data_IF_172142119266
#
_entry.id   IF_172142119266
#
_cell.length_a   1.000
_cell.length_b   1.000
_cell.length_c   1.000
_cell.angle_alpha   90.00
_cell.angle_beta   90.00
_cell.angle_gamma   90.00
#
_symmetry.space_group_name_H-M   'P 1'
#
loop_
_entity.id
_entity.type
_entity.pdbx_description
1 polymer ?
#
# COMPACT_ATOMS: atom_id res chain seq x y z
N UNK A 1 -71.79 38.06 -18.86
CA UNK A 1 -70.71 38.21 -17.64
C UNK A 1 -71.24 36.46 -17.60
N UNK A 2 -70.02 36.00 -17.88
CA UNK A 2 -70.11 34.35 -17.72
C UNK A 2 -68.43 34.00 -17.01
N UNK A 3 -68.38 34.49 -15.70
CA UNK A 3 -67.65 33.39 -14.88
C UNK A 3 -67.31 32.01 -15.57
N UNK A 4 -65.80 31.87 -15.96
CA UNK A 4 -65.23 30.56 -15.91
C UNK A 4 -64.11 30.53 -14.68
N UNK A 5 -64.98 29.31 -13.43
CA UNK A 5 -63.95 28.89 -12.83
C UNK A 5 -62.55 28.32 -13.28
N UNK A 6 -61.20 29.14 -12.55
CA UNK A 6 -60.02 28.42 -12.50
C UNK A 6 -59.99 27.30 -12.05
N UNK A 7 -59.94 26.31 -12.66
CA UNK A 7 -59.89 24.93 -12.46
C UNK A 7 -58.09 24.69 -11.65
N UNK A 8 -57.80 24.43 -10.79
CA UNK A 8 -56.92 24.48 -10.07
C UNK A 8 -55.79 23.54 -9.98
N UNK A 9 -54.82 23.71 -10.84
CA UNK A 9 -53.75 22.86 -11.56
C UNK A 9 -53.31 22.18 -10.02
N UNK A 10 -53.86 21.43 -9.29
CA UNK A 10 -52.98 21.11 -8.25
C UNK A 10 -52.32 20.03 -8.36
N UNK A 11 -53.63 18.69 -9.42
CA UNK A 11 -52.89 17.44 -9.66
C UNK A 11 -51.34 17.33 -10.13
N UNK A 12 -51.33 18.50 -11.37
CA UNK A 12 -50.11 18.93 -11.97
C UNK A 12 -48.50 19.24 -11.35
N UNK A 13 -49.32 19.76 -9.77
CA UNK A 13 -47.91 20.40 -9.41
C UNK A 13 -47.39 18.95 -8.15
N UNK A 14 -48.32 18.06 -7.59
CA UNK A 14 -48.33 17.45 -7.11
C UNK A 14 -47.53 16.17 -7.53
N UNK A 15 -47.75 16.08 -8.87
CA UNK A 15 -47.20 14.73 -9.90
C UNK A 15 -45.91 15.32 -10.23
N UNK A 16 -45.68 17.04 -10.22
CA UNK A 16 -44.11 16.90 -10.79
C UNK A 16 -43.27 16.95 -9.51
N UNK A 17 -43.88 17.53 -8.14
CA UNK A 17 -43.27 17.53 -7.17
C UNK A 17 -42.53 15.99 -6.69
N UNK A 18 -43.87 15.20 -6.55
CA UNK A 18 -43.44 13.69 -6.81
C UNK A 18 -42.12 13.41 -7.58
N UNK A 19 -42.44 13.29 -8.79
CA UNK A 19 -41.08 13.17 -9.79
C UNK A 19 -39.83 13.65 -9.15
N UNK A 20 -39.93 15.13 -9.06
CA UNK A 20 -38.34 15.35 -8.72
C UNK A 20 -38.27 14.93 -7.68
N UNK A 21 -39.10 14.53 -6.32
CA UNK A 21 -38.68 14.32 -5.09
C UNK A 21 -38.06 12.75 -5.19
N UNK A 22 -38.87 11.92 -6.10
CA UNK A 22 -38.11 10.53 -6.74
C UNK A 22 -37.11 10.23 -7.08
N UNK A 23 -36.90 11.41 -8.44
CA UNK A 23 -35.36 12.01 -8.67
C UNK A 23 -33.88 11.94 -7.84
N UNK A 24 -34.20 13.39 -7.22
CA UNK A 24 -33.80 13.23 -6.36
C UNK A 24 -33.30 12.33 -4.94
N UNK A 25 -34.30 11.18 -4.44
CA UNK A 25 -34.03 9.86 -3.95
C UNK A 25 -33.01 9.28 -4.28
N UNK A 26 -33.29 8.97 -5.81
CA UNK A 26 -32.67 7.72 -6.97
C UNK A 26 -30.99 8.46 -7.10
N UNK A 27 -31.14 9.84 -7.20
CA UNK A 27 -29.51 10.70 -7.29
C UNK A 27 -28.93 10.63 -5.92
N UNK A 28 -29.36 10.50 -4.96
CA UNK A 28 -29.06 10.49 -3.67
C UNK A 28 -28.66 9.08 -3.37
N UNK A 29 -29.02 8.01 -3.53
CA UNK A 29 -29.39 6.57 -3.78
C UNK A 29 -27.82 6.14 -4.18
N UNK A 30 -27.70 6.42 -5.26
CA UNK A 30 -26.64 6.21 -6.32
C UNK A 30 -25.31 6.83 -5.68
N UNK A 31 -25.48 8.24 -5.57
CA UNK A 31 -24.44 8.95 -4.71
C UNK A 31 -23.88 8.04 -3.81
N UNK A 32 -24.86 7.46 -3.06
CA UNK A 32 -24.24 7.01 -1.52
C UNK A 32 -23.76 5.36 -1.50
N UNK A 33 -24.34 4.82 -3.10
CA UNK A 33 -23.77 3.51 -2.93
C UNK A 33 -22.28 3.35 -4.09
N UNK A 34 -22.27 4.56 -4.73
CA UNK A 34 -20.89 5.33 -5.34
C UNK A 34 -19.63 5.87 -4.31
N UNK A 35 -20.39 6.75 -3.33
CA UNK A 35 -19.19 6.62 -2.00
C UNK A 35 -18.94 5.55 -1.36
N UNK A 36 -20.10 4.39 -0.83
CA UNK A 36 -20.17 3.31 -0.42
C UNK A 36 -18.60 2.29 -1.11
N UNK A 37 -18.57 2.49 -2.02
CA UNK A 37 -18.16 1.33 -3.08
C UNK A 37 -16.97 2.13 -3.21
N UNK A 38 -16.77 3.56 -3.61
CA UNK A 38 -14.93 4.07 -3.24
C UNK A 38 -14.61 4.06 -1.76
N UNK A 39 -15.47 4.15 -0.43
CA UNK A 39 -14.88 4.16 0.44
C UNK A 39 -14.73 2.86 0.99
N UNK A 40 -15.40 1.85 0.59
CA UNK A 40 -14.67 0.33 0.35
C UNK A 40 -14.05 0.19 -0.49
N UNK A 41 -13.16 0.62 -1.05
CA UNK A 41 -12.00 0.06 -2.27
C UNK A 41 -11.03 0.69 -1.77
N UNK A 42 -11.20 2.40 -1.23
CA UNK A 42 -9.62 2.79 -0.56
C UNK A 42 -9.75 2.08 0.63
N UNK A 43 -10.66 1.93 1.47
CA UNK A 43 -10.44 1.18 2.54
C UNK A 43 -9.33 -0.10 2.38
N UNK A 44 -10.21 -1.14 1.42
CA UNK A 44 -8.93 -2.37 0.76
C UNK A 44 -7.74 -1.74 0.63
N UNK A 45 -7.30 -0.86 0.22
CA UNK A 45 -5.67 -0.44 -0.63
C UNK A 45 -5.41 -0.49 0.40
N UNK A 46 -5.88 0.42 1.62
CA UNK A 46 -4.82 0.95 2.90
C UNK A 46 -4.81 -0.64 3.72
N UNK A 47 -5.27 -1.09 3.88
CA UNK A 47 -5.45 -2.58 4.33
C UNK A 47 -4.12 -3.23 3.69
N UNK A 48 -4.78 -3.53 2.34
CA UNK A 48 -2.65 -4.40 1.43
C UNK A 48 -2.03 -3.61 1.80
N UNK A 49 -1.80 -2.09 1.89
CA UNK A 49 -0.85 -1.39 1.97
C UNK A 49 0.06 -1.81 3.40
N UNK A 50 -0.70 -1.67 4.47
CA UNK A 50 -0.32 -2.08 5.49
C UNK A 50 0.10 -3.67 5.95
N UNK A 51 -0.50 -4.25 4.75
CA UNK A 51 -0.05 -6.02 5.10
C UNK A 51 1.25 -5.84 4.12
N UNK A 52 1.39 -5.06 2.86
CA UNK A 52 2.53 -5.56 2.12
C UNK A 52 3.61 -5.11 2.76
N UNK A 53 3.38 -3.98 3.62
CA UNK A 53 4.34 -3.08 4.41
C UNK A 53 5.13 -3.84 5.20
N UNK A 54 4.40 -4.79 6.18
CA UNK A 54 4.41 -5.73 7.41
C UNK A 54 5.06 -6.53 6.52
N UNK A 55 4.42 -7.54 5.58
CA UNK A 55 5.52 -8.71 4.74
C UNK A 55 6.76 -8.05 4.56
N UNK A 56 6.95 -6.86 3.91
CA UNK A 56 8.32 -6.36 3.46
C UNK A 56 9.51 -6.10 4.72
N UNK A 57 9.09 -5.92 5.75
CA UNK A 57 9.61 -5.41 6.81
C UNK A 57 10.01 -7.03 7.52
N UNK A 58 9.01 -7.68 7.38
CA UNK A 58 9.26 -9.25 8.43
C UNK A 58 10.13 -9.92 7.26
N UNK A 59 9.94 -9.89 5.81
CA UNK A 59 11.07 -10.54 4.78
C UNK A 59 12.42 -9.62 5.18
N UNK A 60 12.67 -8.61 5.79
CA UNK A 60 13.56 -7.51 5.84
C UNK A 60 14.50 -8.20 6.91
N UNK A 61 13.92 -8.48 8.18
CA UNK A 61 14.29 -8.89 9.20
C UNK A 61 14.69 -10.18 9.88
N UNK A 62 13.36 -10.60 9.12
CA UNK A 62 13.50 -12.31 9.85
C UNK A 62 14.18 -13.32 8.47
N UNK A 63 14.15 -12.93 7.87
CA UNK A 63 14.36 -13.74 6.26
C UNK A 63 15.80 -14.09 5.80
N UNK A 64 16.54 -13.59 6.73
CA UNK A 64 18.35 -13.15 6.07
C UNK A 64 19.03 -14.29 5.97
N UNK A 65 18.29 -14.88 6.74
CA UNK A 65 19.13 -16.77 6.62
C UNK A 65 18.84 -17.49 5.57
N UNK A 66 17.91 -17.60 4.86
CA UNK A 66 17.38 -18.58 4.00
C UNK A 66 17.94 -18.31 2.38
N UNK A 67 18.22 -16.95 2.42
CA UNK A 67 18.33 -16.16 1.21
C UNK A 67 19.76 -16.28 0.36
N UNK A 68 20.22 -16.78 -0.61
CA UNK A 68 21.27 -17.18 -0.80
C UNK A 68 22.23 -16.10 -1.08
N UNK A 69 21.23 -14.54 -1.51
CA UNK A 69 22.01 -13.66 -2.15
C UNK A 69 21.89 -12.59 -1.21
N UNK A 70 22.16 -11.62 -0.83
CA UNK A 70 22.05 -10.51 -0.56
C UNK A 70 21.16 -8.95 -1.12
N UNK A 71 21.43 -9.55 -2.65
CA UNK A 71 20.89 -9.06 -3.71
C UNK A 71 19.10 -8.87 -3.81
N UNK A 72 18.62 -10.05 -3.07
CA UNK A 72 17.42 -10.17 -3.19
C UNK A 72 16.22 -9.54 -2.01
N UNK A 73 17.27 -9.80 -0.45
CA UNK A 73 17.42 -8.89 0.36
C UNK A 73 16.93 -7.14 0.19
N UNK A 74 17.98 -6.73 -0.49
CA UNK A 74 18.19 -5.60 -0.73
C UNK A 74 17.11 -4.56 -1.57
N UNK A 75 16.44 -5.32 -2.28
CA UNK A 75 15.24 -5.14 -3.28
C UNK A 75 14.27 -4.94 -2.33
N UNK A 76 13.59 -5.45 -0.93
CA UNK A 76 12.72 -4.93 -0.03
C UNK A 76 12.93 -3.27 0.25
N UNK A 77 14.01 -2.82 0.57
CA UNK A 77 14.53 -1.39 0.69
C UNK A 77 13.50 -0.60 0.02
N UNK A 78 13.39 -0.60 -1.11
CA UNK A 78 12.97 0.41 -2.40
C UNK A 78 11.62 0.24 -2.60
N UNK A 79 11.11 -1.45 -2.16
CA UNK A 79 9.95 -1.62 -2.18
C UNK A 79 8.88 -1.28 -0.66
N UNK A 80 9.56 -1.21 0.47
CA UNK A 80 9.80 -0.60 1.39
C UNK A 80 9.00 0.65 1.23
N UNK A 81 10.11 1.32 0.67
CA UNK A 81 10.14 3.05 0.55
C UNK A 81 8.95 3.79 -0.06
N UNK A 82 8.50 2.55 -1.37
CA UNK A 82 7.01 3.13 -1.70
C UNK A 82 5.94 2.20 -1.29
N UNK A 83 5.71 1.40 -0.65
CA UNK A 83 4.67 1.16 -0.46
C UNK A 83 4.18 0.64 0.98
N UNK A 84 4.97 1.63 2.10
CA UNK A 84 4.95 2.25 3.15
C UNK A 84 3.85 3.10 3.37
N UNK A 85 2.55 2.94 4.69
CA UNK A 85 1.84 3.88 4.94
C UNK A 85 2.16 5.20 4.99
N UNK A 86 1.21 6.38 4.30
CA UNK A 86 1.44 7.67 4.68
C UNK A 86 1.88 8.09 5.82
N UNK A 87 1.11 7.59 7.00
CA UNK A 87 1.33 8.18 8.51
C UNK A 87 2.73 7.79 8.92
N UNK A 88 2.82 6.10 9.22
CA UNK A 88 4.63 5.75 9.07
C UNK A 88 5.28 6.39 8.53
N UNK A 89 5.05 6.80 6.76
CA UNK A 89 6.10 7.45 6.27
C UNK A 89 6.99 8.87 6.44
N UNK A 90 5.51 9.59 7.30
CA UNK A 90 5.46 10.56 7.74
C UNK A 90 6.21 11.09 8.66
N UNK A 91 6.17 9.84 9.74
CA UNK A 91 6.87 9.96 11.18
C UNK A 91 8.39 9.41 11.05
N UNK A 92 8.33 8.92 10.18
CA UNK A 92 9.93 8.39 9.75
C UNK A 92 10.79 9.87 9.10
N UNK A 93 9.86 10.49 8.19
CA UNK A 93 10.19 11.94 7.77
C UNK A 93 10.30 12.55 8.65
N UNK A 94 9.53 12.94 9.58
CA UNK A 94 9.58 13.81 11.05
C UNK A 94 10.68 13.40 11.64
N UNK A 95 11.01 14.60 12.46
CA UNK A 95 11.92 15.02 13.69
C UNK A 95 12.31 13.22 14.17
N UNK A 96 11.56 12.60 14.64
CA UNK A 96 11.69 11.37 15.40
C UNK A 96 12.53 10.50 14.19
N UNK A 97 12.02 10.47 13.32
CA UNK A 97 13.04 9.57 12.31
C UNK A 97 14.29 10.02 11.75
N UNK A 98 14.36 11.39 12.36
CA UNK A 98 16.09 11.90 11.81
C UNK A 98 16.60 11.38 13.53
N UNK A 99 15.99 11.66 14.44
CA UNK A 99 16.55 11.31 15.56
C UNK A 99 17.44 9.49 15.79
N UNK A 100 16.09 8.41 15.29
CA UNK A 100 16.49 7.05 14.92
C UNK A 100 17.39 7.12 13.89
N UNK A 101 17.24 8.05 12.40
CA UNK A 101 18.65 7.61 12.07
C UNK A 101 20.07 8.24 12.48
N UNK A 102 19.90 9.11 13.18
CA UNK A 102 20.92 9.47 13.84
C UNK A 102 21.59 8.34 14.60
N UNK A 103 20.87 7.78 15.89
CA UNK A 103 21.15 6.66 16.47
C UNK A 103 21.98 5.75 15.64
N UNK A 104 21.22 5.33 14.52
CA UNK A 104 21.26 4.33 13.88
C UNK A 104 22.87 4.03 12.96
N UNK A 105 23.01 5.15 12.66
CA UNK A 105 24.33 5.91 12.12
C UNK A 105 25.65 5.81 13.30
N UNK A 106 24.83 6.51 14.66
CA UNK A 106 26.11 6.07 15.88
C UNK A 106 26.56 4.99 16.19
N UNK A 107 25.32 3.77 16.06
CA UNK A 107 25.47 2.48 16.27
C UNK A 107 26.64 1.96 15.47
N UNK A 108 25.89 1.95 14.02
CA UNK A 108 27.01 1.56 13.44
C UNK A 108 28.14 2.20 12.97
N UNK A 109 28.94 3.12 13.81
CA UNK A 109 30.12 3.92 13.56
C UNK A 109 30.78 3.38 15.14
N UNK A 110 30.13 2.62 15.95
CA UNK A 110 30.59 2.80 16.96
C UNK A 110 30.69 1.21 17.71
N UNK A 111 30.12 0.48 16.69
CA UNK A 111 29.63 -0.86 17.08
C UNK A 111 29.03 -1.82 15.94
N UNK A 112 30.46 -1.95 15.39
CA UNK A 112 30.54 -2.07 14.17
C UNK A 112 30.11 -4.46 13.82
N UNK A 113 30.62 -4.51 14.56
CA UNK A 113 30.99 -6.18 15.05
C UNK A 113 29.52 -6.68 15.48
N UNK A 114 28.91 -5.99 16.25
CA UNK A 114 27.68 -6.37 16.92
C UNK A 114 26.51 -6.17 15.73
N UNK A 115 26.38 -5.33 15.41
CA UNK A 115 24.99 -4.39 13.93
C UNK A 115 25.12 -4.85 12.90
N UNK A 116 25.93 -4.85 12.19
CA UNK A 116 26.70 -4.83 10.56
C UNK A 116 25.76 -5.91 10.43
N UNK A 117 25.25 -6.97 10.67
CA UNK A 117 24.76 -8.42 9.67
C UNK A 117 23.32 -7.78 9.75
N UNK A 118 22.48 -7.84 10.48
CA UNK A 118 21.05 -7.55 11.45
C UNK A 118 20.76 -6.37 10.95
N UNK A 119 21.05 -5.67 10.77
CA UNK A 119 21.06 -3.99 11.02
C UNK A 119 21.68 -2.81 9.87
N UNK A 120 21.89 -3.66 9.04
CA UNK A 120 22.31 -2.89 8.17
C UNK A 120 21.75 -2.34 6.96
N UNK A 121 20.30 -3.37 6.69
CA UNK A 121 19.41 -3.32 5.98
C UNK A 121 18.14 -2.40 6.55
N UNK A 122 17.81 -2.77 7.97
CA UNK A 122 16.70 -1.88 8.44
C UNK A 122 17.38 -0.47 8.44
N UNK A 123 18.59 -0.42 8.92
CA UNK A 123 19.02 0.69 8.93
C UNK A 123 18.97 1.74 7.45
N UNK A 124 19.20 1.34 6.51
CA UNK A 124 19.61 1.48 4.86
C UNK A 124 18.15 2.42 4.61
N UNK A 125 17.61 1.60 5.18
CA UNK A 125 15.92 1.58 4.42
C UNK A 125 15.18 2.63 5.64
N UNK A 126 15.56 3.09 6.62
CA UNK A 126 15.42 4.03 7.27
C UNK A 126 16.13 5.48 6.88
N UNK A 127 17.21 4.98 6.53
CA UNK A 127 17.73 5.94 6.04
C UNK A 127 17.65 6.73 4.81
N UNK A 128 17.18 6.25 3.84
CA UNK A 128 16.80 5.94 2.55
C UNK A 128 14.93 6.89 2.97
N UNK A 129 14.28 6.55 3.64
CA UNK A 129 13.16 7.47 4.19
C UNK A 129 13.73 9.20 4.32
N UNK A 130 14.50 8.97 5.02
CA UNK A 130 14.91 9.99 6.00
C UNK A 130 15.39 11.15 4.94
N UNK A 131 16.60 10.69 4.20
CA UNK A 131 17.16 11.49 2.98
C UNK A 131 16.23 11.55 1.76
N UNK A 132 15.62 10.88 1.23
CA UNK A 132 15.25 10.79 0.02
C UNK A 132 14.45 12.69 0.08
N UNK A 133 15.14 12.68 -1.74
CA UNK A 133 14.20 14.09 -1.88
C UNK A 133 12.66 14.24 -2.24
N UNK A 134 12.43 15.25 -1.79
CA UNK A 134 11.02 15.45 -1.47
C UNK A 134 10.26 15.33 -3.11
N UNK A 135 10.37 15.08 -4.15
CA UNK A 135 10.49 14.84 -5.69
C UNK A 135 10.17 13.85 -5.72
N UNK A 136 10.81 12.46 -5.00
CA UNK A 136 10.96 11.54 -5.16
C UNK A 136 9.97 10.68 -4.11
N UNK A 137 10.06 11.54 -2.77
CA UNK A 137 8.54 10.73 -1.94
C UNK A 137 7.46 11.25 -1.64
N UNK A 138 7.35 12.46 -3.12
CA UNK A 138 5.64 12.70 -2.96
C UNK A 138 5.46 12.93 -4.31
N UNK A 139 6.30 12.52 -5.05
CA UNK A 139 5.58 12.54 -6.94
C UNK A 139 5.28 11.03 -6.89
N UNK A 140 6.51 10.23 -6.99
CA UNK A 140 6.66 8.92 -7.36
C UNK A 140 5.91 8.21 -6.25
N UNK A 141 6.01 8.47 -4.94
CA UNK A 141 5.26 7.40 -4.04
C UNK A 141 3.73 7.78 -4.41
N UNK A 142 2.95 6.62 -3.93
CA UNK A 142 1.83 6.63 -4.02
C UNK A 142 0.60 6.85 -5.84
N UNK A 143 1.81 7.14 -6.89
CA UNK A 143 1.87 7.17 -7.94
C UNK A 143 1.77 5.86 -8.61
N UNK A 144 1.03 5.66 -10.04
CA UNK A 144 1.50 4.37 -10.69
C UNK A 144 2.33 4.24 -11.13
N UNK A 145 2.97 5.18 -10.65
CA UNK A 145 4.80 4.73 -10.95
C UNK A 145 5.72 3.83 -9.96
N UNK A 146 5.13 4.20 -8.89
CA UNK A 146 5.95 3.61 -7.38
C UNK A 146 5.23 2.03 -7.28
N UNK A 147 3.54 1.42 -8.00
CA UNK A 147 2.83 0.91 -8.08
C UNK A 147 3.47 -0.15 -8.82
N UNK A 148 4.00 -0.23 -9.95
CA UNK A 148 4.43 -0.33 -10.83
C UNK A 148 5.86 -0.70 -10.50
N UNK A 149 6.60 0.01 -9.92
CA UNK A 149 8.29 -0.64 -9.23
C UNK A 149 7.96 -1.42 -8.44
N UNK A 150 6.92 -1.26 -7.19
CA UNK A 150 6.32 -2.16 -6.30
C UNK A 150 6.21 -3.93 -7.23
N UNK A 151 5.19 -3.78 -7.91
CA UNK A 151 5.03 -4.65 -9.06
C UNK A 151 5.69 -5.79 -9.54
N UNK A 152 7.08 -4.41 -10.37
CA UNK A 152 8.38 -5.39 -10.57
C UNK A 152 9.11 -6.31 -9.48
N UNK A 153 9.57 -5.30 -8.64
CA UNK A 153 9.98 -6.07 -7.30
C UNK A 153 9.53 -6.80 -6.53
N UNK A 154 8.32 -7.01 -6.56
CA UNK A 154 7.15 -8.21 -5.78
C UNK A 154 7.71 -9.41 -7.01
N UNK A 155 6.96 -9.13 -8.27
CA UNK A 155 7.25 -9.91 -9.19
C UNK A 155 8.50 -10.90 -9.40
N UNK A 156 9.91 -10.17 -9.29
CA UNK A 156 10.84 -10.69 -9.20
C UNK A 156 11.53 -11.56 -8.23
N UNK A 157 10.89 -10.88 -6.95
CA UNK A 157 11.10 -11.92 -5.79
C UNK A 157 10.33 -13.02 -5.84
N UNK A 158 9.11 -13.28 -6.21
CA UNK A 158 8.76 -14.43 -6.56
C UNK A 158 8.86 -15.25 -7.16
N UNK A 159 9.62 -14.33 -8.34
CA UNK A 159 10.07 -15.60 -9.71
C UNK A 159 11.39 -15.75 -9.33
N UNK A 160 12.52 -15.29 -8.21
CA UNK A 160 13.45 -15.89 -7.60
C UNK A 160 12.83 -17.15 -6.34
N UNK A 161 12.02 -16.53 -5.69
CA UNK A 161 11.71 -17.40 -4.85
C UNK A 161 11.75 -19.46 -5.21
N UNK A 162 10.37 -19.14 -6.22
CA UNK A 162 10.14 -19.97 -6.72
C UNK A 162 10.86 -20.94 -7.55
N UNK A 163 12.24 -20.35 -7.96
CA UNK A 163 13.30 -21.01 -8.55
C UNK A 163 14.47 -21.23 -7.75
N UNK A 164 14.56 -20.27 -6.74
CA UNK A 164 15.56 -21.03 -5.14
C UNK A 164 15.08 -22.30 -4.92
N UNK A 165 13.70 -22.32 -4.65
CA UNK A 165 12.98 -23.32 -3.88
C UNK A 165 13.16 -24.89 -4.68
N UNK A 166 13.09 -24.39 -6.24
CA UNK A 166 13.05 -25.65 -6.84
C UNK A 166 11.46 -26.01 -7.98
N UNK A 167 10.86 -25.32 -7.34
CA UNK A 167 9.43 -24.94 -8.05
C UNK A 167 8.53 -24.66 -6.99
N UNK A 168 6.85 -24.15 -7.98
CA UNK A 168 6.05 -23.29 -6.90
C UNK A 168 5.33 -24.70 -5.69
N UNK A 169 5.97 -25.83 -5.87
CA UNK A 169 5.26 -26.68 -5.03
C UNK A 169 5.85 -27.16 -3.70
N UNK A 170 7.45 -27.11 -4.09
CA UNK A 170 8.22 -27.29 -2.81
C UNK A 170 8.79 -25.74 -2.31
N UNK A 171 8.32 -24.52 -3.05
CA UNK A 171 8.54 -23.58 -2.48
C UNK A 171 6.91 -23.26 -0.58
N UNK A 172 6.12 -23.84 -0.37
CA UNK A 172 5.17 -24.39 0.36
C UNK A 172 5.78 -25.48 1.20
N UNK A 173 6.86 -26.22 0.93
CA UNK A 173 6.60 -27.65 1.76
C UNK A 173 7.85 -27.36 2.80
N UNK A 174 8.90 -26.41 2.17
CA UNK A 174 10.42 -26.03 2.88
C UNK A 174 10.01 -26.03 4.25
N UNK A 175 11.00 -26.14 5.28
CA UNK A 175 10.77 -25.57 6.81
C UNK A 175 10.59 -23.28 6.59
N UNK A 176 9.87 -22.90 6.97
CA UNK A 176 9.39 -21.69 6.77
C UNK A 176 9.22 -20.83 5.28
N UNK A 177 9.12 -22.23 4.35
CA UNK A 177 8.53 -21.54 3.22
C UNK A 177 7.24 -21.36 2.85
N UNK A 178 6.02 -21.55 3.26
CA UNK A 178 4.61 -21.19 4.00
C UNK A 178 4.63 -19.63 4.22
N UNK A 179 5.69 -19.43 5.04
CA UNK A 179 5.43 -17.77 5.53
C UNK A 179 5.66 -17.01 4.98
N UNK A 180 7.24 -16.96 4.13
CA UNK A 180 8.04 -16.17 3.19
C UNK A 180 7.33 -16.11 1.84
N UNK A 181 6.68 -17.50 1.59
CA UNK A 181 6.04 -17.52 0.11
C UNK A 181 4.42 -16.70 -0.01
N UNK A 182 3.72 -16.64 1.50
CA UNK A 182 2.63 -15.94 1.84
C UNK A 182 3.17 -14.10 1.86
N UNK A 183 4.25 -13.96 2.63
CA UNK A 183 4.92 -12.72 2.76
C UNK A 183 4.86 -12.26 1.05
N UNK A 184 5.74 -12.97 0.38
CA UNK A 184 6.35 -12.35 -1.39
C UNK A 184 4.53 -12.26 -1.78
N UNK A 185 3.76 -13.53 -1.65
CA UNK A 185 2.60 -12.86 -2.64
C UNK A 185 1.94 -11.43 -1.83
N UNK A 186 1.82 -11.84 -0.88
CA UNK A 186 1.37 -10.74 -0.18
C UNK A 186 2.48 -8.78 -0.97
N UNK A 187 3.11 -9.17 -1.47
CA UNK A 187 4.08 -8.14 -1.61
C UNK A 187 3.35 -7.40 -3.60
N UNK A 188 2.86 -8.95 -3.80
CA UNK A 188 2.58 -8.83 -5.51
C UNK A 188 1.25 -8.62 -5.42
N UNK A 189 0.10 -8.61 -4.45
CA UNK A 189 -1.02 -8.51 -4.71
C UNK A 189 -1.25 -7.13 -4.27
N UNK A 190 -0.72 -6.52 -3.23
CA UNK A 190 -0.85 -4.78 -2.66
C UNK A 190 -1.01 -4.22 -3.98
N UNK A 191 0.40 -4.19 -5.41
CA UNK A 191 0.53 -3.44 -6.17
C UNK A 191 -0.66 -3.79 -7.21
N UNK A 192 -1.08 -5.10 -7.57
CA UNK A 192 -2.13 -5.66 -8.34
C UNK A 192 -3.22 -4.58 -7.87
N UNK A 193 -3.55 -5.11 -6.65
CA UNK A 193 -4.72 -4.35 -6.28
C UNK A 193 -4.91 -3.01 -6.62
N UNK A 194 -3.53 -2.23 -6.04
CA UNK A 194 -4.22 -1.14 -6.12
C UNK A 194 -3.90 -0.18 -7.41
N UNK A 195 -3.64 -1.27 -8.41
CA UNK A 195 -3.65 -0.59 -10.11
C UNK A 195 -4.96 -0.68 -10.43
N UNK A 196 -5.74 -1.78 -10.33
CA UNK A 196 -6.67 -2.07 -10.85
C UNK A 196 -7.85 -1.73 -10.23
N UNK A 197 -7.91 -0.93 -8.85
CA UNK A 197 -9.00 -0.47 -8.21
C UNK A 197 -8.59 0.76 -7.93
#
# INVERSE_FOLDING_TARGET
MTFTPMRSDHGTLQNMLGTDLNELATAAKNLANHTFMLTGLGFGTSILEWIASVAAIYLLVLDRTNWKTNMLTSLLIPYIFFSLPSVIFSLFRGEIGKWIAIVAVVLQLFFPKHFREWFELPAAAILLIVVAPNLIAYTFRGNLVGLIICLGIGGYLLQEHIRASGGFKNAFTKANGISNTLGIIALVVFPVWAIIF
#
